data_IF_637346473504
#
_entry.id   IF_637346473504
#
_cell.length_a   1.000
_cell.length_b   1.000
_cell.length_c   1.000
_cell.angle_alpha   90.00
_cell.angle_beta   90.00
_cell.angle_gamma   90.00
#
_symmetry.space_group_name_H-M   'P 1'
#
loop_
_entity.id
_entity.type
_entity.pdbx_description
1 polymer ?
#
# COMPACT_ATOMS: atom_id res chain seq x y z
N UNK A 1 9.37 -5.24 3.41
CA UNK A 1 8.11 -5.90 3.88
C UNK A 1 7.47 -6.09 2.08
N UNK A 2 6.82 -7.72 1.99
CA UNK A 2 6.19 -7.63 0.64
C UNK A 2 4.42 -8.16 0.95
N UNK A 3 3.93 -7.21 0.32
CA UNK A 3 2.56 -6.85 0.04
C UNK A 3 1.90 -7.21 -0.91
N UNK A 4 0.94 -8.16 -1.18
CA UNK A 4 0.55 -8.39 -1.91
C UNK A 4 -1.09 -7.78 -2.48
N UNK A 5 -1.20 -6.92 -3.48
CA UNK A 5 -2.57 -6.50 -3.76
C UNK A 5 -3.56 -7.60 -4.68
N UNK A 6 -4.61 -7.82 -4.28
CA UNK A 6 -5.28 -8.54 -5.01
C UNK A 6 -6.83 -8.27 -5.69
N UNK A 7 -7.38 -8.97 -6.89
CA UNK A 7 -8.48 -8.38 -7.61
C UNK A 7 -9.23 -8.11 -7.19
N UNK A 8 -9.87 -8.28 -5.88
CA UNK A 8 -10.54 -7.52 -4.66
C UNK A 8 -10.41 -6.37 -4.03
N UNK A 9 -9.47 -5.87 -4.37
CA UNK A 9 -8.64 -4.98 -3.75
C UNK A 9 -8.41 -4.77 -2.33
N UNK A 10 -8.21 -6.44 -1.82
CA UNK A 10 -7.56 -5.97 -0.39
C UNK A 10 -6.02 -6.34 -0.82
N UNK A 11 -5.51 -6.01 0.28
CA UNK A 11 -4.17 -6.15 0.19
C UNK A 11 -3.27 -6.94 1.61
N UNK A 12 -2.43 -7.84 1.38
CA UNK A 12 -2.00 -8.77 2.32
C UNK A 12 -0.68 -8.91 2.09
N UNK A 13 -0.41 -8.29 3.93
CA UNK A 13 0.99 -8.43 4.31
C UNK A 13 1.43 -9.76 4.61
N UNK A 14 2.52 -10.29 3.65
CA UNK A 14 3.03 -11.64 3.76
C UNK A 14 3.95 -12.03 5.24
N UNK A 15 4.45 -10.86 5.66
CA UNK A 15 5.46 -10.96 7.01
C UNK A 15 4.32 -10.88 7.82
N UNK A 16 3.32 -10.38 8.08
CA UNK A 16 2.36 -10.14 9.16
C UNK A 16 1.32 -11.17 9.20
N UNK A 17 1.25 -12.45 7.97
CA UNK A 17 0.39 -13.22 7.59
C UNK A 17 -1.39 -12.65 7.69
N UNK A 18 -1.25 -11.40 7.53
CA UNK A 18 -2.86 -11.06 7.24
C UNK A 18 -3.19 -9.74 6.51
N UNK A 19 -4.73 -9.59 6.06
CA UNK A 19 -5.15 -8.81 5.35
C UNK A 19 -4.70 -7.12 5.87
N UNK A 20 -4.17 -6.40 5.45
CA UNK A 20 -3.92 -5.20 5.58
C UNK A 20 -4.75 -3.86 4.75
N UNK A 21 -4.56 -2.45 5.77
CA UNK A 21 -5.36 -1.83 4.64
C UNK A 21 -4.72 -0.30 4.48
N UNK A 22 -5.30 0.61 3.60
CA UNK A 22 -4.49 1.69 3.17
C UNK A 22 -3.63 2.77 4.49
N UNK A 23 -4.55 2.59 5.82
CA UNK A 23 -3.79 3.24 6.79
C UNK A 23 -2.54 2.33 7.32
N UNK A 24 -2.63 1.14 7.49
CA UNK A 24 -1.17 0.29 7.44
C UNK A 24 -0.11 0.63 6.51
N UNK A 25 -0.29 0.65 5.50
CA UNK A 25 0.79 1.20 4.32
C UNK A 25 1.17 2.69 3.99
N UNK A 26 0.15 3.48 4.59
CA UNK A 26 0.44 5.18 5.26
C UNK A 26 1.41 4.93 6.87
N UNK A 27 1.38 4.31 7.17
CA UNK A 27 1.77 3.82 8.40
C UNK A 27 3.34 3.31 8.08
N UNK A 28 3.69 2.72 7.29
CA UNK A 28 5.05 2.28 6.72
C UNK A 28 5.76 3.41 6.04
N UNK A 29 5.09 3.92 5.12
CA UNK A 29 5.33 5.25 4.58
C UNK A 29 5.73 6.09 5.73
N UNK A 30 5.07 6.91 6.56
CA UNK A 30 5.65 7.75 7.95
C UNK A 30 6.59 6.94 8.59
N UNK A 31 6.80 5.73 8.89
CA UNK A 31 7.49 5.19 9.65
C UNK A 31 9.24 4.69 8.97
N UNK A 32 9.04 5.10 7.42
CA UNK A 32 10.19 4.73 6.54
C UNK A 32 11.04 3.65 6.39
N UNK A 33 9.07 3.01 6.82
CA UNK A 33 10.11 1.17 6.03
C UNK A 33 9.64 0.68 5.42
N UNK A 34 10.74 -0.12 4.89
CA UNK A 34 10.99 -0.74 3.64
C UNK A 34 9.66 -1.62 3.23
N UNK A 35 9.48 -1.37 2.18
CA UNK A 35 8.16 -2.16 1.23
C UNK A 35 8.02 -2.11 0.25
N UNK A 36 7.73 -3.33 -0.50
CA UNK A 36 7.33 -3.50 -1.81
C UNK A 36 5.52 -3.98 -1.91
N UNK A 37 5.21 -3.58 -2.96
CA UNK A 37 3.68 -4.01 -3.01
C UNK A 37 3.68 -4.47 -4.71
N UNK A 38 3.06 -6.14 -4.80
CA UNK A 38 2.82 -6.89 -6.15
C UNK A 38 1.64 -7.01 -6.33
N UNK A 39 1.21 -6.68 -7.33
CA UNK A 39 -0.13 -7.21 -7.99
C UNK A 39 -0.25 -8.49 -8.09
N UNK A 40 -1.55 -9.17 -8.34
CA UNK A 40 -1.83 -10.39 -8.62
C UNK A 40 -0.79 -11.31 -9.47
N UNK A 41 -0.59 -10.56 -10.14
CA UNK A 41 0.10 -11.37 -12.08
C UNK A 41 1.90 -10.69 -11.50
N UNK A 42 2.47 -10.71 -9.87
CA UNK A 42 4.03 -10.22 -9.45
C UNK A 42 4.02 -8.88 -9.88
N UNK A 43 3.64 -7.73 -10.60
CA UNK A 43 4.29 -7.00 -11.11
C UNK A 43 3.91 -5.92 -9.61
N UNK A 44 5.74 -5.37 -9.89
CA UNK A 44 5.50 -4.13 -9.27
C UNK A 44 4.63 -2.92 -9.11
N UNK A 45 3.99 -2.72 -8.31
CA UNK A 45 3.13 -1.48 -8.25
C UNK A 45 3.31 -0.67 -7.17
N UNK A 46 4.21 -0.80 -6.45
CA UNK A 46 4.33 0.13 -5.35
C UNK A 46 4.39 1.59 -5.86
N UNK A 47 5.25 2.27 -6.46
CA UNK A 47 5.19 3.64 -7.04
C UNK A 47 3.46 3.85 -7.11
N UNK A 48 3.04 3.28 -8.19
CA UNK A 48 1.33 3.58 -8.19
C UNK A 48 0.37 3.82 -7.03
N UNK A 49 0.59 2.93 -5.88
CA UNK A 49 0.26 3.04 -5.09
C UNK A 49 0.43 4.09 -3.67
N UNK A 50 1.56 4.32 -4.46
CA UNK A 50 2.28 5.72 -3.31
C UNK A 50 1.59 6.49 -3.67
N UNK A 51 1.63 6.84 -5.46
CA UNK A 51 1.46 7.96 -5.87
C UNK A 51 -0.57 8.26 -5.60
N UNK A 52 -0.82 7.56 -5.39
CA UNK A 52 -2.73 7.28 -5.52
C UNK A 52 -2.77 7.37 -4.20
N UNK A 53 -2.17 7.05 -2.89
CA UNK A 53 -1.98 7.66 -1.97
C UNK A 53 -1.74 8.69 -1.29
N UNK A 54 -0.62 9.70 -1.72
CA UNK A 54 -0.25 11.03 -1.75
C UNK A 54 -1.52 12.00 -2.14
N UNK A 55 -1.86 11.66 -4.08
CA UNK A 55 -3.15 12.48 -4.06
C UNK A 55 -3.97 12.28 -3.06
N UNK A 56 -4.69 11.10 -2.16
CA UNK A 56 -5.83 11.48 -1.63
C UNK A 56 -5.67 12.17 -0.10
N UNK A 57 -4.29 11.92 -0.05
CA UNK A 57 -3.95 12.84 1.31
C UNK A 57 -4.14 14.40 1.02
N UNK A 58 -3.23 14.63 0.12
CA UNK A 58 -3.52 15.81 -0.53
C UNK A 58 -4.92 16.42 -0.77
N UNK A 59 -5.93 15.68 -0.84
CA UNK A 59 -7.30 16.08 -1.23
C UNK A 59 -7.77 16.69 0.13
N UNK A 60 -7.78 15.58 0.40
CA UNK A 60 -7.88 16.17 2.36
C UNK A 60 -8.02 17.14 3.49
N UNK A 61 -6.35 17.86 2.43
CA UNK A 61 -6.14 18.68 3.24
C UNK A 61 -6.56 19.80 2.54
N UNK A 62 -7.54 20.26 1.37
CA UNK A 62 -8.55 21.40 0.76
C UNK A 62 -9.82 21.08 1.42
N UNK A 63 -10.13 20.74 2.32
CA UNK A 63 -11.14 20.44 2.60
C UNK A 63 -11.28 20.93 3.97
#
# INVERSE_FOLDING_TARGET
>A
MIIKKYKNRKYYSMNKSKFVDLNFIIGLIKGKEEFIIFDNENKDITIPVVLKLFRKELKKKDV
#
